data_IF_743904218188
#
_entry.id   IF_743904218188
#
_cell.length_a   1.000
_cell.length_b   1.000
_cell.length_c   1.000
_cell.angle_alpha   90.00
_cell.angle_beta   90.00
_cell.angle_gamma   90.00
#
_symmetry.space_group_name_H-M   'P 1'
#
loop_
_entity.id
_entity.type
_entity.pdbx_description
1 polymer ?
#
# COMPACT_ATOMS: atom_id res chain seq x y z
N UNK A 1 3.17 39.10 -1.80
CA UNK A 1 2.43 37.70 -0.92
C UNK A 1 3.36 37.24 -1.41
N UNK A 2 3.99 36.23 -0.66
CA UNK A 2 5.11 35.45 -0.39
C UNK A 2 4.37 34.49 -0.92
N UNK A 3 4.57 33.13 -1.86
CA UNK A 3 4.50 32.45 -2.51
C UNK A 3 4.89 31.33 -1.35
N UNK A 4 4.13 30.26 -0.82
CA UNK A 4 4.33 29.11 -0.29
C UNK A 4 4.13 27.91 -0.93
N UNK A 5 4.93 27.21 -0.91
CA UNK A 5 4.64 25.84 -1.34
C UNK A 5 5.78 25.01 -2.44
N UNK A 6 6.69 25.91 -2.55
CA UNK A 6 7.87 24.24 -2.91
C UNK A 6 7.98 23.92 -1.74
N UNK A 7 7.26 22.55 -1.64
CA UNK A 7 6.88 21.22 -0.87
C UNK A 7 8.15 20.33 -2.10
N UNK A 8 9.29 20.25 -1.42
CA UNK A 8 10.48 19.47 -2.64
C UNK A 8 9.83 18.27 -1.68
N UNK A 9 9.33 17.43 -2.86
CA UNK A 9 9.30 16.53 -2.69
C UNK A 9 11.00 15.67 -2.27
N UNK A 10 11.19 15.68 -1.74
CA UNK A 10 12.27 14.35 -1.16
C UNK A 10 11.76 13.15 -1.35
N UNK A 11 11.99 12.67 -2.24
CA UNK A 11 12.04 11.07 -2.60
C UNK A 11 13.27 10.29 -1.77
N UNK A 12 13.01 9.69 -0.35
CA UNK A 12 13.57 8.75 0.11
C UNK A 12 13.23 7.53 -0.32
N UNK A 13 14.62 6.77 -1.12
CA UNK A 13 14.27 5.52 -1.69
C UNK A 13 13.83 4.59 -0.38
N UNK A 14 12.62 3.85 -0.40
CA UNK A 14 12.94 2.91 0.86
C UNK A 14 13.14 1.24 0.91
N UNK A 15 13.56 1.22 1.58
CA UNK A 15 14.43 -0.35 1.51
C UNK A 15 13.22 -1.05 0.26
N UNK A 16 13.41 -2.20 -0.74
CA UNK A 16 12.87 -2.90 -1.42
C UNK A 16 12.36 -4.14 -0.15
N UNK A 17 13.06 -4.44 0.87
CA UNK A 17 12.58 -5.24 1.50
C UNK A 17 11.56 -4.79 2.78
N UNK A 18 11.59 -3.63 3.07
CA UNK A 18 10.44 -3.11 3.67
C UNK A 18 8.97 -2.93 2.78
N UNK A 19 9.12 -3.04 1.72
CA UNK A 19 8.16 -2.68 0.75
C UNK A 19 7.53 -4.03 0.61
N UNK A 20 8.58 -5.14 0.67
CA UNK A 20 7.94 -6.38 0.61
C UNK A 20 7.46 -7.04 1.78
N UNK A 21 7.63 -6.63 3.00
CA UNK A 21 7.67 -6.58 4.56
C UNK A 21 6.14 -6.22 4.75
N UNK A 22 5.87 -4.93 4.17
CA UNK A 22 4.74 -4.50 4.22
C UNK A 22 3.50 -5.04 3.06
N UNK A 23 3.80 -5.20 2.28
CA UNK A 23 2.82 -5.84 1.05
C UNK A 23 2.80 -7.46 1.90
N UNK A 24 3.20 -8.59 2.48
CA UNK A 24 3.59 -9.50 3.28
C UNK A 24 1.86 -9.01 3.83
N UNK A 25 2.06 -7.99 4.98
CA UNK A 25 1.16 -8.15 6.09
C UNK A 25 0.09 -7.50 5.68
N UNK A 26 -0.07 -6.85 4.52
CA UNK A 26 -1.39 -6.35 3.87
C UNK A 26 -1.52 -7.25 3.67
N UNK A 27 -1.11 -8.51 2.66
CA UNK A 27 -1.98 -9.41 2.37
C UNK A 27 -2.41 -10.46 3.06
N UNK A 28 -1.78 -10.83 3.90
CA UNK A 28 -2.34 -11.67 5.44
C UNK A 28 -3.68 -11.32 5.83
N UNK A 29 -3.38 -9.73 6.00
CA UNK A 29 -4.80 -8.88 7.01
C UNK A 29 -5.98 -8.81 5.62
N UNK A 30 -5.43 -8.94 4.51
CA UNK A 30 -6.90 -8.85 3.44
C UNK A 30 -7.49 -10.21 3.23
N UNK A 31 -6.57 -11.15 3.67
CA UNK A 31 -7.41 -12.71 3.22
C UNK A 31 -7.98 -12.69 4.39
N UNK A 32 -7.62 -12.54 5.87
CA UNK A 32 -8.06 -12.65 7.09
C UNK A 32 -9.53 -11.64 6.98
N UNK A 33 -9.72 -10.48 6.45
CA UNK A 33 -10.89 -9.75 6.29
C UNK A 33 -11.38 -10.05 5.76
N UNK A 34 -11.16 -10.65 4.71
CA UNK A 34 -11.73 -10.89 3.21
C UNK A 34 -13.29 -12.58 4.11
N UNK A 35 -12.40 -13.43 4.70
CA UNK A 35 -12.93 -14.46 5.06
C UNK A 35 -14.35 -14.11 6.32
N UNK A 36 -13.71 -12.97 7.08
CA UNK A 36 -14.65 -12.17 8.11
C UNK A 36 -15.64 -11.61 7.15
N UNK A 37 -15.37 -10.69 6.32
CA UNK A 37 -16.60 -9.98 5.24
C UNK A 37 -17.42 -11.36 5.33
N UNK A 38 -17.33 -12.55 4.77
CA UNK A 38 -18.53 -13.32 4.16
C UNK A 38 -18.80 -14.17 5.18
N UNK A 39 -17.99 -14.67 6.44
CA UNK A 39 -18.99 -15.05 7.64
C UNK A 39 -20.03 -14.40 8.66
N UNK A 40 -20.02 -12.71 8.40
CA UNK A 40 -20.54 -11.61 8.96
C UNK A 40 -21.20 -11.23 8.04
N UNK A 41 -21.53 -11.78 6.87
CA UNK A 41 -22.38 -10.69 5.33
C UNK A 41 -22.09 -9.16 5.75
N UNK A 42 -20.56 -8.98 5.68
CA UNK A 42 -20.44 -7.46 6.31
C UNK A 42 -20.07 -6.95 4.91
N UNK A 43 -20.60 -5.93 4.06
CA UNK A 43 -20.12 -4.81 3.03
C UNK A 43 -19.47 -4.34 3.72
N UNK A 44 -19.16 -3.63 4.92
CA UNK A 44 -18.15 -2.75 5.47
C UNK A 44 -17.02 -3.39 5.48
N UNK A 45 -16.71 -4.42 5.62
CA UNK A 45 -15.61 -5.80 6.19
C UNK A 45 -14.75 -5.72 4.59
N UNK A 46 -15.76 -5.89 3.82
CA UNK A 46 -15.56 -5.98 2.19
C UNK A 46 -15.26 -4.62 1.53
N UNK A 47 -14.70 -3.49 1.55
CA UNK A 47 -14.82 -2.08 1.34
C UNK A 47 -13.63 -2.06 1.93
N UNK A 48 -13.08 -2.93 3.18
CA UNK A 48 -11.68 -2.02 3.80
C UNK A 48 -11.00 -3.26 3.10
N UNK A 49 -11.17 -4.39 2.41
CA UNK A 49 -10.50 -5.69 1.86
C UNK A 49 -10.05 -4.43 0.51
N UNK A 50 -10.91 -3.99 0.28
CA UNK A 50 -11.05 -3.06 -1.01
C UNK A 50 -9.81 -1.89 -1.04
N UNK A 51 -10.07 -0.78 0.35
CA UNK A 51 -9.05 -0.23 0.57
C UNK A 51 -7.69 -0.41 0.63
N UNK A 52 -7.39 -1.94 1.52
CA UNK A 52 -6.13 -2.32 1.25
C UNK A 52 -5.89 -2.82 0.12
N UNK A 53 -6.84 -3.30 -1.16
CA UNK A 53 -5.91 -3.43 -2.10
C UNK A 53 -5.23 -2.55 -3.00
N UNK A 54 -5.99 -1.32 -2.88
CA UNK A 54 -5.52 -0.02 -3.42
C UNK A 54 -4.01 0.36 -2.62
N UNK A 55 -3.70 -0.12 -1.46
CA UNK A 55 -2.67 0.58 -0.88
C UNK A 55 -1.40 -0.44 -1.31
N UNK A 56 -2.16 -1.70 -1.68
CA UNK A 56 -1.24 -3.01 -2.26
C UNK A 56 -0.48 -1.94 -3.53
N UNK A 57 -1.70 -1.52 -4.45
CA UNK A 57 -1.48 -1.15 -6.15
C UNK A 57 -0.20 0.22 -5.73
N UNK A 58 -0.30 0.65 -4.14
CA UNK A 58 0.49 2.13 -4.50
C UNK A 58 2.29 1.39 -4.28
N UNK A 59 2.16 0.41 -3.36
CA UNK A 59 3.09 -0.32 -2.11
C UNK A 59 4.06 -1.19 -4.26
N UNK A 60 3.12 -1.65 -4.67
CA UNK A 60 3.26 -2.27 -6.49
C UNK A 60 3.96 -0.80 -7.37
N UNK A 61 3.89 -0.06 -6.89
CA UNK A 61 4.38 0.61 -8.34
C UNK A 61 5.99 1.52 -7.07
N UNK A 62 5.76 1.61 -5.96
CA UNK A 62 6.92 1.71 -5.47
C UNK A 62 7.96 1.00 -5.85
N UNK A 63 7.31 -0.30 -5.65
CA UNK A 63 8.73 -1.59 -6.03
C UNK A 63 9.07 -1.79 -7.31
N UNK A 64 8.28 -1.10 -8.40
CA UNK A 64 8.60 -1.15 -9.80
C UNK A 64 9.71 -0.37 -9.70
N UNK A 65 9.23 1.00 -9.24
CA UNK A 65 10.55 2.46 -9.63
C UNK A 65 11.85 2.18 -9.04
N UNK A 66 11.66 1.55 -7.49
CA UNK A 66 13.02 1.16 -6.76
C UNK A 66 13.28 0.00 -7.69
N UNK A 67 13.02 -1.27 -8.14
CA UNK A 67 13.37 -2.65 -8.69
C UNK A 67 14.14 -1.76 -10.07
N UNK A 68 13.88 -1.01 -10.90
CA UNK A 68 14.20 0.45 -12.12
C UNK A 68 15.46 0.85 -12.07
N UNK A 69 15.50 1.33 -10.61
CA UNK A 69 16.67 1.88 -10.21
C UNK A 69 17.44 1.06 -9.70
N UNK A 70 17.39 -0.08 -9.49
CA UNK A 70 18.20 -0.59 -8.75
C UNK A 70 19.27 -1.99 -9.82
N UNK A 71 18.53 -1.87 -11.03
CA UNK A 71 19.42 -2.41 -12.19
C UNK A 71 20.04 -1.87 -13.35
#
# INVERSE_FOLDING_TARGET
MKSEGDEEVSYRPRNVREILREMKDISELMVDLAYSAIIFDSKDIAREVKKLEEKMDRLKYEIRIASMLAA
#
